data_IF_343792086748
#
_entry.id   IF_343792086748
#
_cell.length_a   1.000
_cell.length_b   1.000
_cell.length_c   1.000
_cell.angle_alpha   90.00
_cell.angle_beta   90.00
_cell.angle_gamma   90.00
#
_symmetry.space_group_name_H-M   'P 1'
#
loop_
_entity.id
_entity.type
_entity.pdbx_description
1 polymer ?
#
# COMPACT_ATOMS: atom_id res chain seq x y z
N UNK A 1 -19.07 -12.98 -9.96
CA UNK A 1 -17.87 -13.75 -9.28
C UNK A 1 -17.80 -14.59 -8.11
N UNK A 2 -17.44 -15.62 -7.98
CA UNK A 2 -17.06 -16.30 -6.82
C UNK A 2 -16.15 -16.41 -6.04
N UNK A 3 -15.97 -15.41 -4.75
CA UNK A 3 -14.37 -15.76 -4.47
C UNK A 3 -14.70 -16.48 -3.48
N UNK A 4 -12.99 -16.80 -2.67
CA UNK A 4 -13.25 -17.33 -1.16
C UNK A 4 -13.32 -16.19 -0.28
N UNK A 5 -14.06 -17.03 1.07
CA UNK A 5 -14.68 -15.81 1.90
C UNK A 5 -13.48 -15.51 2.71
N UNK A 6 -13.20 -15.00 3.23
CA UNK A 6 -11.94 -13.97 4.38
C UNK A 6 -12.97 -13.79 5.79
N UNK A 7 -12.44 -14.62 6.41
CA UNK A 7 -13.44 -14.36 7.68
C UNK A 7 -13.12 -13.63 8.84
N UNK A 8 -12.32 -13.28 8.71
CA UNK A 8 -11.59 -11.91 9.84
C UNK A 8 -11.65 -10.77 8.73
N UNK A 9 -12.09 -10.39 7.89
CA UNK A 9 -12.47 -9.62 6.80
C UNK A 9 -11.38 -8.32 6.30
N UNK A 10 -11.16 -7.16 6.05
CA UNK A 10 -9.91 -6.60 5.74
C UNK A 10 -9.03 -6.59 6.72
N UNK A 11 -7.73 -6.08 6.33
CA UNK A 11 -6.27 -6.04 7.35
C UNK A 11 -6.70 -4.20 8.26
N UNK A 12 -7.64 -3.31 8.04
CA UNK A 12 -7.77 -2.31 7.77
C UNK A 12 -8.56 -2.70 9.77
N UNK A 13 -9.80 -3.14 9.23
CA UNK A 13 -10.91 -3.90 10.56
C UNK A 13 -9.96 -4.99 11.25
N UNK A 14 -9.45 -5.57 10.98
CA UNK A 14 -8.34 -6.45 11.78
C UNK A 14 -7.24 -6.40 12.43
N UNK A 15 -6.54 -4.77 11.94
CA UNK A 15 -5.99 -4.18 12.80
C UNK A 15 -6.43 -3.51 14.03
N UNK A 16 -7.37 -2.46 13.86
CA UNK A 16 -8.72 -1.88 14.43
C UNK A 16 -8.92 -3.08 15.98
N UNK A 17 -9.40 -4.72 15.38
CA UNK A 17 -9.68 -5.29 16.79
C UNK A 17 -8.64 -5.42 17.17
N UNK A 18 -7.36 -6.12 16.55
CA UNK A 18 -6.53 -7.19 16.85
C UNK A 18 -5.23 -6.81 17.59
N UNK A 19 -5.10 -5.08 17.15
CA UNK A 19 -3.52 -4.50 17.61
C UNK A 19 -3.19 -4.31 18.87
N UNK A 20 -3.67 -4.25 19.54
CA UNK A 20 -3.30 -4.35 21.10
C UNK A 20 -2.39 -6.21 21.52
N UNK A 21 -2.78 -7.20 20.71
CA UNK A 21 -2.06 -8.41 20.93
C UNK A 21 -1.51 -8.60 19.80
N UNK A 22 -1.25 -7.83 18.70
CA UNK A 22 -0.35 -8.14 17.85
C UNK A 22 1.04 -7.82 18.74
N UNK A 23 2.46 -8.74 17.73
CA UNK A 23 3.24 -8.62 18.44
C UNK A 23 4.18 -8.03 17.09
N UNK A 24 5.13 -7.79 17.16
CA UNK A 24 6.22 -7.40 15.94
C UNK A 24 6.74 -8.85 14.73
N UNK A 25 6.54 -9.44 15.71
CA UNK A 25 6.50 -10.86 14.68
C UNK A 25 5.35 -11.37 13.69
N UNK A 26 4.05 -10.41 14.45
CA UNK A 26 2.96 -10.35 13.53
C UNK A 26 2.63 -9.93 12.59
N UNK A 27 3.05 -8.55 12.96
CA UNK A 27 2.82 -7.01 12.36
C UNK A 27 3.88 -7.77 10.92
N UNK A 28 5.46 -7.75 11.50
CA UNK A 28 6.18 -8.13 10.15
C UNK A 28 5.77 -9.61 9.33
N UNK A 29 4.86 -10.87 9.79
CA UNK A 29 4.76 -11.71 9.52
C UNK A 29 3.42 -11.14 8.15
N UNK A 30 2.52 -10.31 8.57
CA UNK A 30 1.48 -9.57 8.02
C UNK A 30 2.31 -8.87 6.57
N UNK A 31 3.41 -8.20 6.95
CA UNK A 31 3.63 -7.40 5.72
C UNK A 31 4.76 -8.29 4.71
N UNK A 32 5.07 -9.42 5.61
CA UNK A 32 5.54 -10.23 4.70
C UNK A 32 4.77 -11.30 3.83
N UNK A 33 3.45 -11.30 3.98
CA UNK A 33 2.44 -11.77 3.30
C UNK A 33 1.99 -10.91 1.86
N UNK A 34 1.88 -9.82 2.45
CA UNK A 34 1.44 -8.79 1.10
C UNK A 34 2.87 -8.50 0.74
N UNK A 35 3.62 -8.37 0.85
CA UNK A 35 4.82 -8.06 -0.51
C UNK A 35 5.02 -9.00 -1.11
N UNK A 36 5.16 -10.48 -0.39
CA UNK A 36 5.26 -11.79 -1.36
C UNK A 36 4.12 -11.60 -2.64
N UNK A 37 2.95 -11.40 -2.23
CA UNK A 37 1.72 -11.43 -2.96
C UNK A 37 1.25 -10.61 -3.98
N UNK A 38 2.55 -9.25 -4.16
CA UNK A 38 2.99 -8.23 -4.84
C UNK A 38 4.52 -8.26 -5.42
N UNK A 39 4.94 -9.14 -4.64
CA UNK A 39 6.17 -9.96 -5.58
C UNK A 39 5.26 -10.35 -6.67
N UNK A 40 4.55 -11.31 -6.24
CA UNK A 40 4.06 -12.36 -7.58
C UNK A 40 3.30 -11.66 -8.64
N UNK A 41 2.42 -10.24 -8.07
CA UNK A 41 2.15 -9.82 -9.36
C UNK A 41 2.58 -9.09 -10.32
N UNK A 42 4.05 -8.72 -9.43
CA UNK A 42 5.07 -7.82 -10.32
C UNK A 42 5.84 -8.84 -11.02
N UNK A 43 5.80 -10.35 -11.22
CA UNK A 43 6.77 -11.20 -11.68
C UNK A 43 5.73 -11.73 -12.69
N UNK A 44 4.82 -11.39 -12.92
CA UNK A 44 3.89 -11.58 -14.21
C UNK A 44 3.36 -10.06 -14.44
N UNK A 45 3.95 -9.29 -14.74
CA UNK A 45 3.49 -7.99 -15.00
C UNK A 45 2.82 -6.88 -14.57
N UNK A 46 1.68 -7.95 -13.88
CA UNK A 46 0.77 -7.10 -13.16
C UNK A 46 0.89 -5.70 -12.10
N UNK A 47 0.40 -5.01 -12.56
CA UNK A 47 0.31 -3.33 -10.90
C UNK A 47 -1.38 -3.76 -10.91
N UNK A 48 -1.09 -3.43 -9.78
CA UNK A 48 -2.45 -3.66 -8.58
C UNK A 48 -3.30 -2.62 -9.15
N UNK A 49 -2.39 -1.11 -9.30
CA UNK A 49 -3.41 -0.19 -8.91
C UNK A 49 -3.90 0.85 -8.25
N UNK A 50 -4.47 0.18 -7.13
CA UNK A 50 -5.63 0.23 -5.67
C UNK A 50 -5.22 -0.57 -4.52
N UNK A 51 -3.98 -0.88 -4.37
CA UNK A 51 -3.03 -1.09 -3.12
C UNK A 51 -3.06 -0.72 -1.94
N UNK A 52 -4.28 -0.89 -1.24
CA UNK A 52 -4.52 -0.46 0.12
C UNK A 52 -4.77 -1.28 1.21
N UNK A 53 -5.24 -0.87 2.71
CA UNK A 53 -5.36 -2.16 3.79
C UNK A 53 -6.64 -2.91 3.44
N UNK A 54 -7.78 -2.04 2.89
CA UNK A 54 -9.27 -2.29 2.45
C UNK A 54 -9.33 -3.76 1.59
N UNK A 55 -8.38 -3.49 0.81
CA UNK A 55 -7.81 -4.46 -0.13
C UNK A 55 -6.64 -5.78 0.05
N UNK A 56 -6.32 -5.62 1.02
CA UNK A 56 -5.89 -6.87 1.78
C UNK A 56 -6.83 -7.36 2.67
N UNK A 57 -7.09 -9.06 2.54
CA UNK A 57 -8.08 -9.60 3.11
C UNK A 57 -7.62 -10.68 4.16
N UNK A 58 -7.79 -10.95 5.07
CA UNK A 58 -7.04 -11.74 6.18
C UNK A 58 -7.75 -13.01 6.06
N UNK A 59 -7.72 -14.29 6.18
CA UNK A 59 -8.32 -15.51 5.89
C UNK A 59 -6.88 -16.36 6.39
N UNK A 60 -7.72 -16.79 7.66
CA UNK A 60 -7.06 -17.81 8.82
C UNK A 60 -5.50 -17.06 9.29
N UNK A 61 -5.43 -16.38 9.88
CA UNK A 61 -4.29 -15.29 10.14
C UNK A 61 -3.72 -14.65 8.92
N UNK A 62 -3.53 -15.47 7.80
CA UNK A 62 -2.66 -15.02 6.61
C UNK A 62 -3.26 -13.51 5.74
N UNK A 63 -2.68 -12.91 5.20
CA UNK A 63 -2.93 -12.00 4.58
C UNK A 63 -3.34 -11.78 3.26
N UNK A 64 -3.75 -11.84 2.37
CA UNK A 64 -3.60 -11.81 0.90
C UNK A 64 -4.66 -10.48 0.49
N UNK A 65 -3.91 -10.36 -1.20
CA UNK A 65 -4.10 -9.01 -1.86
C UNK A 65 -5.24 -9.62 -2.85
N UNK A 66 -6.69 -8.61 -2.74
CA UNK A 66 -8.01 -8.86 -3.34
C UNK A 66 -7.81 -7.47 -3.76
N UNK A 67 -9.40 -7.86 -5.01
CA UNK A 67 -9.95 -6.56 -5.32
C UNK A 67 -8.85 -6.31 -6.64
N UNK A 68 -8.95 -6.98 -8.26
CA UNK A 68 -8.15 -6.68 -9.29
C UNK A 68 -8.65 -5.88 -10.33
N UNK A 69 -10.00 -5.50 -10.05
CA UNK A 69 -10.54 -4.74 -10.93
C UNK A 69 -9.39 -3.53 -11.34
N UNK A 70 -8.98 -2.55 -11.07
CA UNK A 70 -8.39 -1.82 -11.47
C UNK A 70 -7.02 -2.51 -12.09
N UNK A 71 -6.68 -3.59 -11.45
CA UNK A 71 -5.23 -4.15 -12.34
C UNK A 71 -4.93 -4.22 -13.36
N UNK A 72 -3.63 -4.33 -14.03
CA UNK A 72 -3.18 -4.05 -15.52
C UNK A 72 -2.12 -4.57 -15.72
N UNK A 73 -1.88 -5.28 -17.02
CA UNK A 73 -0.55 -6.20 -17.65
C UNK A 73 0.04 -5.06 -18.44
N UNK A 74 1.44 -4.60 -17.58
CA UNK A 74 2.72 -3.86 -17.99
C UNK A 74 2.37 -3.87 -20.01
N UNK A 75 1.96 -4.17 -20.32
CA UNK A 75 2.16 -3.93 -22.19
C UNK A 75 0.54 -3.85 -22.63
N UNK A 76 -0.29 -3.37 -21.72
CA UNK A 76 -1.73 -3.26 -22.35
C UNK A 76 -1.68 -1.61 -23.03
N UNK A 77 -1.74 -1.79 -24.41
CA UNK A 77 -2.04 -0.46 -24.48
C UNK A 77 -3.38 -0.16 -25.22
N UNK A 78 -4.43 -0.71 -24.79
CA UNK A 78 -5.56 -0.69 -25.23
C UNK A 78 -6.57 0.49 -24.08
N UNK A 79 -5.93 1.32 -23.62
CA UNK A 79 -6.67 2.53 -22.91
C UNK A 79 -5.79 3.48 -22.56
N UNK A 80 -6.43 4.82 -22.98
CA UNK A 80 -5.85 6.26 -22.45
C UNK A 80 -5.16 6.25 -20.72
N UNK A 81 -4.40 7.05 -21.06
CA UNK A 81 -3.83 7.33 -19.65
C UNK A 81 -4.99 7.90 -18.51
N UNK A 82 -5.33 7.63 -18.14
CA UNK A 82 -6.51 7.88 -16.97
C UNK A 82 -6.39 8.02 -15.77
N UNK A 83 -5.42 8.75 -15.79
CA UNK A 83 -4.77 9.27 -14.13
C UNK A 83 -5.65 9.58 -13.24
N UNK A 84 -7.14 9.79 -13.57
CA UNK A 84 -8.08 10.19 -12.57
C UNK A 84 -7.74 8.85 -11.26
N UNK A 85 -7.70 9.69 -10.03
CA UNK A 85 -7.27 9.30 -8.54
C UNK A 85 -8.23 8.63 -8.51
N UNK A 86 -8.59 7.08 -9.13
CA UNK A 86 -9.32 5.69 -8.42
C UNK A 86 -8.11 5.75 -7.00
N UNK A 87 -8.92 5.31 -6.22
CA UNK A 87 -8.54 4.93 -4.94
C UNK A 87 -8.57 5.34 -4.27
N UNK A 88 -8.19 5.36 -2.86
CA UNK A 88 -8.26 5.86 -1.77
C UNK A 88 -7.08 6.51 -1.70
N UNK A 89 -6.97 8.14 -1.48
CA UNK A 89 -6.39 9.16 -1.13
C UNK A 89 -4.63 8.96 -1.27
N UNK A 90 -5.37 8.51 0.30
CA UNK A 90 -3.93 8.34 1.35
C UNK A 90 -2.97 7.49 0.51
N UNK A 91 -3.32 5.98 0.09
CA UNK A 91 -2.01 5.41 -0.27
C UNK A 91 -2.02 5.97 -1.73
N UNK A 92 -2.15 6.72 -2.62
CA UNK A 92 -2.00 7.24 -4.12
C UNK A 92 -0.72 8.01 -3.83
N UNK A 93 0.27 7.70 -4.92
CA UNK A 93 1.52 8.73 -5.11
C UNK A 93 1.55 10.38 -5.50
N UNK A 94 2.43 10.83 -4.63
CA UNK A 94 2.24 12.29 -5.36
C UNK A 94 1.85 12.75 -6.75
N UNK A 95 3.01 11.69 -7.48
CA UNK A 95 2.69 12.05 -8.88
C UNK A 95 0.95 11.55 -9.29
N UNK A 96 0.56 11.12 -9.13
CA UNK A 96 -0.82 10.91 -9.61
C UNK A 96 -1.98 12.24 -9.45
N UNK A 97 -1.12 13.00 -8.08
CA UNK A 97 -2.07 14.09 -8.23
C UNK A 97 -1.84 15.26 -8.53
N UNK A 98 -0.10 15.60 -8.87
CA UNK A 98 0.49 16.35 -9.78
C UNK A 98 -0.10 16.32 -11.19
N UNK A 99 0.18 15.12 -11.89
CA UNK A 99 -0.13 14.92 -13.61
C UNK A 99 -1.48 13.98 -13.95
N UNK A 100 -2.08 14.98 -14.42
CA UNK A 100 -3.32 14.35 -14.97
C UNK A 100 -2.79 13.32 -16.00
N UNK A 101 -1.77 13.06 -16.50
CA UNK A 101 -1.07 12.12 -17.62
C UNK A 101 -0.20 11.12 -16.79
N UNK A 102 0.50 11.17 -15.59
CA UNK A 102 1.14 10.66 -14.92
C UNK A 102 0.51 8.82 -15.31
N UNK A 103 1.18 8.03 -15.68
CA UNK A 103 1.04 6.28 -15.91
C UNK A 103 2.03 5.44 -14.63
N UNK A 104 0.68 4.93 -13.37
CA UNK A 104 0.96 4.12 -12.46
C UNK A 104 1.98 2.86 -13.26
N UNK A 105 2.44 2.75 -12.27
CA UNK A 105 3.77 1.54 -12.78
C UNK A 105 3.96 0.53 -11.00
N UNK A 106 4.50 -0.31 -11.37
CA UNK A 106 4.84 -1.31 -10.37
C UNK A 106 5.91 -0.41 -8.98
N UNK A 107 6.11 0.58 -9.32
CA UNK A 107 6.62 1.69 -8.11
C UNK A 107 5.47 2.93 -7.67
N UNK A 108 4.25 1.94 -8.03
CA UNK A 108 2.80 2.72 -7.62
C UNK A 108 2.64 2.27 -6.59
N UNK A 109 2.51 0.70 -6.84
CA UNK A 109 2.01 -0.22 -5.65
C UNK A 109 3.10 0.15 -4.55
N UNK A 110 4.29 -0.57 -4.77
CA UNK A 110 5.51 -0.13 -3.72
C UNK A 110 5.05 1.46 -2.99
N UNK A 111 4.54 2.58 -3.20
CA UNK A 111 4.25 3.92 -2.66
C UNK A 111 3.00 3.24 -1.65
N UNK A 112 2.23 2.66 -2.28
CA UNK A 112 1.40 2.06 -2.02
C UNK A 112 0.99 1.09 -0.60
N UNK A 113 2.09 0.30 -0.79
CA UNK A 113 3.12 -0.71 0.22
C UNK A 113 3.75 0.12 1.48
N UNK A 114 4.56 1.19 0.95
CA UNK A 114 4.87 2.09 2.12
C UNK A 114 3.52 1.76 3.32
N UNK A 115 2.78 2.85 2.75
CA UNK A 115 1.54 3.17 3.52
C UNK A 115 1.03 2.01 4.39
N UNK A 116 1.08 1.28 3.55
CA UNK A 116 0.11 -0.43 4.54
C UNK A 116 1.45 -0.75 5.41
N UNK A 117 2.09 -0.58 5.50
CA UNK A 117 3.43 -0.46 6.45
C UNK A 117 3.46 0.60 7.57
N UNK A 118 3.00 1.17 7.19
CA UNK A 118 2.57 2.60 8.51
C UNK A 118 1.78 2.14 9.16
N UNK A 119 0.54 1.89 8.56
CA UNK A 119 -0.54 1.49 9.09
C UNK A 119 -0.99 0.37 10.20
N UNK A 120 0.31 -0.80 9.00
CA UNK A 120 0.31 -2.13 10.39
C UNK A 120 1.42 -1.55 11.44
N UNK A 121 2.04 -0.64 11.50
CA UNK A 121 2.99 -0.16 12.83
C UNK A 121 1.97 0.59 13.53
N UNK A 122 0.88 1.18 13.17
CA UNK A 122 0.51 2.48 13.65
C UNK A 122 -0.50 1.72 14.26
N UNK A 123 -1.68 0.80 13.68
CA UNK A 123 -2.65 0.44 13.69
C UNK A 123 -3.77 1.29 13.44
N UNK A 124 -3.96 2.49 12.85
CA UNK A 124 -4.69 2.85 12.55
C UNK A 124 -4.65 4.37 11.21
N UNK A 125 -5.45 4.50 10.37
CA UNK A 125 -5.83 4.68 9.31
C UNK A 125 -4.84 5.59 8.83
N UNK A 126 -4.10 5.78 7.88
CA UNK A 126 -3.56 6.72 7.21
C UNK A 126 -4.27 8.18 7.61
N UNK A 127 -3.17 9.14 7.52
CA UNK A 127 -4.32 10.81 7.73
C UNK A 127 -5.51 10.79 8.55
N UNK A 128 -5.61 9.82 9.18
CA UNK A 128 -6.93 9.97 10.27
C UNK A 128 -7.58 11.67 10.42
N UNK A 129 -6.45 12.20 10.73
CA UNK A 129 -7.41 13.49 11.10
C UNK A 129 -7.20 14.52 10.24
N UNK A 130 -7.55 14.14 8.55
CA UNK A 130 -7.87 15.13 7.48
C UNK A 130 -9.30 14.93 7.10
N UNK A 131 -10.35 15.57 7.11
CA UNK A 131 -11.27 15.82 7.15
C UNK A 131 -11.88 16.10 5.57
N UNK A 132 -10.97 16.80 4.85
CA UNK A 132 -11.12 17.66 3.45
C UNK A 132 -9.77 16.77 2.64
N UNK A 133 -10.81 16.57 1.33
CA UNK A 133 -9.93 15.85 0.33
C UNK A 133 -8.92 16.46 -0.29
N UNK A 134 -9.59 17.83 -0.39
CA UNK A 134 -8.07 18.71 -1.06
C UNK A 134 -6.93 19.37 -0.08
N UNK A 135 -7.43 19.26 0.86
CA UNK A 135 -6.39 19.64 1.77
C UNK A 135 -5.86 18.51 2.14
N UNK A 136 -5.80 17.06 2.00
CA UNK A 136 -5.11 16.00 1.68
C UNK A 136 -4.23 15.83 0.73
N UNK A 137 -4.68 16.21 -0.68
CA UNK A 137 -4.66 15.85 -1.63
C UNK A 137 -3.24 16.73 -2.01
N UNK A 138 -3.13 18.18 -0.93
CA UNK A 138 -2.54 19.72 -1.24
C UNK A 138 -1.29 18.36 -0.54
N UNK A 139 -1.73 18.38 1.15
CA UNK A 139 -0.63 17.74 2.15
C UNK A 139 0.30 16.55 1.46
N UNK A 140 -0.17 15.50 0.55
CA UNK A 140 0.36 14.69 0.08
C UNK A 140 1.31 14.89 -1.46
N UNK A 141 0.92 15.76 -2.12
CA UNK A 141 1.70 16.83 -2.90
C UNK A 141 2.97 17.65 -2.67
N UNK A 142 2.96 17.92 -1.58
CA UNK A 142 4.30 18.67 -1.34
C UNK A 142 5.19 17.40 -0.12
N UNK A 143 4.62 16.30 -0.27
CA UNK A 143 6.00 15.18 -0.46
C UNK A 143 5.38 14.91 1.66
N UNK A 144 4.57 15.61 2.24
CA UNK A 144 4.44 15.09 3.88
C UNK A 144 3.82 13.91 3.94
N UNK A 145 4.30 13.41 4.99
CA UNK A 145 3.08 11.96 5.45
C UNK A 145 3.45 12.06 6.76
N UNK A 146 2.76 10.76 7.16
CA UNK A 146 3.23 10.50 8.86
C UNK A 146 4.16 10.80 9.83
N UNK A 147 4.39 10.89 10.60
CA UNK A 147 5.37 10.85 11.79
C UNK A 147 5.50 9.18 12.37
N UNK A 148 6.83 8.73 12.16
CA UNK A 148 7.07 7.43 12.86
C UNK A 148 6.43 7.25 14.29
N UNK A 149 5.75 6.17 13.80
CA UNK A 149 5.27 5.69 15.68
C UNK A 149 6.57 5.28 16.39
N UNK A 150 6.21 5.94 18.05
CA UNK A 150 7.11 5.18 18.58
C UNK A 150 7.30 3.77 18.84
N UNK A 151 8.22 3.05 19.33
CA UNK A 151 8.55 1.59 19.31
C UNK A 151 8.19 1.12 17.90
N UNK A 152 8.41 1.66 17.15
CA UNK A 152 8.57 1.07 16.08
C UNK A 152 10.22 0.53 15.57
N UNK A 153 10.66 -0.31 14.79
CA UNK A 153 12.33 -0.65 14.72
C UNK A 153 12.73 0.05 13.50
N UNK A 154 13.95 0.58 13.72
CA UNK A 154 14.08 1.85 12.70
C UNK A 154 14.64 1.30 11.70
N UNK A 155 14.70 -0.08 11.47
CA UNK A 155 14.68 -0.82 9.93
C UNK A 155 13.36 -0.29 9.51
N UNK A 156 12.27 -1.24 10.15
CA UNK A 156 10.50 -0.81 9.29
C UNK A 156 10.72 0.74 9.16
N UNK A 157 10.84 1.36 9.91
CA UNK A 157 10.61 2.92 9.55
C UNK A 157 11.67 3.49 8.31
N UNK A 158 12.65 3.20 8.20
CA UNK A 158 13.93 3.21 6.57
C UNK A 158 12.80 3.10 5.62
N UNK A 159 12.50 1.11 6.24
CA UNK A 159 12.12 0.89 4.61
C UNK A 159 10.76 1.44 4.28
N UNK A 160 9.68 1.82 5.41
CA UNK A 160 8.32 2.47 4.34
C UNK A 160 8.48 3.76 3.98
N UNK A 161 9.55 4.46 4.60
CA UNK A 161 10.29 5.28 4.43
C UNK A 161 10.68 5.54 2.93
N UNK A 162 11.18 4.52 2.66
CA UNK A 162 12.06 4.40 1.31
C UNK A 162 10.94 3.71 0.11
N UNK A 163 9.96 3.30 0.46
CA UNK A 163 8.87 2.55 -0.25
C UNK A 163 7.89 3.80 -0.95
N UNK A 164 7.37 4.91 0.42
CA UNK A 164 6.93 6.23 -0.20
C UNK A 164 7.31 7.10 -0.38
N UNK A 165 8.63 6.92 -1.31
CA UNK A 165 8.91 8.27 -1.28
C UNK A 165 8.68 8.77 -2.28
N UNK A 166 8.78 10.35 -2.34
CA UNK A 166 8.37 11.29 -3.67
C UNK A 166 8.74 10.60 -5.02
N UNK A 167 10.37 10.85 -5.01
CA UNK A 167 11.27 9.97 -6.20
C UNK A 167 10.66 8.14 -6.54
N UNK A 168 9.80 8.18 -7.42
CA UNK A 168 9.51 6.52 -7.88
C UNK A 168 10.83 5.69 -8.28
N UNK A 169 12.09 6.85 -8.51
CA UNK A 169 13.51 6.13 -8.74
C UNK A 169 13.99 5.41 -7.56
N UNK A 170 14.02 5.94 -6.61
CA UNK A 170 14.41 5.82 -5.48
C UNK A 170 13.60 4.71 -4.49
N UNK A 171 12.55 4.19 -4.57
CA UNK A 171 11.14 3.31 -4.35
C UNK A 171 12.05 1.97 -4.79
N UNK A 172 12.40 0.98 -3.82
CA UNK A 172 12.91 -0.27 -4.15
C UNK A 172 11.97 -1.07 -4.48
N UNK A 173 12.75 -2.38 -5.56
CA UNK A 173 11.99 -3.20 -6.31
C UNK A 173 11.17 -3.94 -4.86
N UNK A 174 10.03 -5.05 -5.32
CA UNK A 174 9.33 -5.79 -4.31
C UNK A 174 10.16 -6.92 -4.16
N UNK A 175 11.32 -7.37 -5.11
CA UNK A 175 11.94 -8.65 -4.53
C UNK A 175 13.26 -8.08 -3.66
N UNK A 176 13.99 -7.13 -3.37
CA UNK A 176 14.50 -5.93 -2.55
C UNK A 176 13.97 -6.18 -1.26
N UNK A 177 12.47 -5.67 -1.60
CA UNK A 177 11.87 -6.15 -0.02
C UNK A 177 11.54 -6.61 0.15
N UNK A 178 10.99 -8.03 -0.41
CA UNK A 178 10.88 -9.59 0.44
C UNK A 178 11.82 -9.97 0.54
N UNK A 179 13.16 -9.56 0.52
CA UNK A 179 14.19 -10.66 1.18
C UNK A 179 15.10 -9.83 2.48
N UNK A 180 14.70 -8.45 2.33
CA UNK A 180 15.02 -7.57 3.66
C UNK A 180 13.67 -7.52 4.57
N UNK A 181 13.05 -7.83 4.47
CA UNK A 181 11.73 -8.28 5.34
C UNK A 181 11.93 -9.69 6.49
#
# INVERSE_FOLDING_TARGET
MVLQYADEGNLRIYLEKNFTRLQWTDKLRIAKEIINGLLFLHSIDIIHRDLHSKNILIHKNQAKIADFGLSRQTNDTSMTSNSQVHGILAYVEPQCIADPKYKRDKKSDVYSFGVILWEISSGKPPFQSFESYVALAIHISQGKREDPIEDTPPQYVELYKKCWDGNPIIRPETKSISENL
#
